data_IF_302810432748
#
_entry.id   IF_302810432748
#
_cell.length_a   1.000
_cell.length_b   1.000
_cell.length_c   1.000
_cell.angle_alpha   90.00
_cell.angle_beta   90.00
_cell.angle_gamma   90.00
#
_symmetry.space_group_name_H-M   'P 1'
#
loop_
_entity.id
_entity.type
_entity.pdbx_description
1 polymer ?
#
# COMPACT_ATOMS: atom_id res chain seq x y z
N UNK A 1 14.17 -3.97 -30.19
CA UNK A 1 13.76 -4.36 -29.28
C UNK A 1 12.17 -3.81 -28.79
N UNK A 2 11.15 -4.08 -28.84
CA UNK A 2 9.95 -2.59 -28.39
C UNK A 2 10.40 -1.97 -27.39
N UNK A 3 10.86 -0.39 -27.56
CA UNK A 3 10.53 0.06 -26.50
C UNK A 3 9.32 0.43 -25.78
N UNK A 4 9.17 -0.71 -24.33
CA UNK A 4 8.08 -0.42 -23.62
C UNK A 4 8.56 0.84 -22.85
N UNK A 5 6.89 1.82 -24.14
CA UNK A 5 6.69 2.99 -22.69
C UNK A 5 6.31 2.75 -21.48
N UNK A 6 7.14 3.94 -20.58
CA UNK A 6 7.50 4.22 -19.04
C UNK A 6 6.13 5.13 -18.91
N UNK A 7 5.55 4.69 -18.01
CA UNK A 7 4.35 5.49 -17.35
C UNK A 7 5.00 6.67 -16.86
N UNK A 8 4.21 7.74 -17.36
CA UNK A 8 4.79 9.34 -16.71
C UNK A 8 4.36 9.06 -15.24
N UNK A 9 4.79 10.19 -14.42
CA UNK A 9 4.23 10.41 -13.01
C UNK A 9 2.82 10.18 -12.97
N UNK A 10 2.33 11.37 -13.06
CA UNK A 10 1.07 11.52 -13.37
C UNK A 10 0.08 10.73 -13.89
N UNK A 11 0.50 9.72 -14.63
CA UNK A 11 -0.65 8.80 -15.06
C UNK A 11 -0.30 7.56 -14.32
N UNK A 12 0.75 7.45 -13.42
CA UNK A 12 0.70 6.48 -12.58
C UNK A 12 0.38 7.05 -11.22
N UNK A 13 -0.31 8.11 -11.05
CA UNK A 13 -1.17 8.79 -9.59
C UNK A 13 -2.31 7.78 -9.47
N UNK A 14 -3.54 7.53 -10.66
CA UNK A 14 -4.54 6.56 -10.00
C UNK A 14 -4.49 5.63 -10.06
N UNK A 15 -3.58 4.32 -10.68
CA UNK A 15 -3.37 3.31 -10.15
C UNK A 15 -2.81 3.50 -8.63
N UNK A 16 -1.90 4.20 -8.65
CA UNK A 16 -1.30 3.99 -7.10
C UNK A 16 -2.42 4.07 -6.01
N UNK A 17 -3.27 5.33 -6.34
CA UNK A 17 -4.33 5.73 -5.74
C UNK A 17 -5.38 4.81 -5.53
N UNK A 18 -5.38 3.76 -6.49
CA UNK A 18 -6.89 2.70 -6.21
C UNK A 18 -5.86 1.37 -5.30
N UNK A 19 -4.98 1.00 -5.93
CA UNK A 19 -3.72 0.16 -4.91
C UNK A 19 -4.11 0.26 -3.85
N UNK A 20 -2.75 1.79 -3.47
CA UNK A 20 -3.94 2.43 -2.35
C UNK A 20 -4.97 1.64 -1.64
N UNK A 21 -5.79 2.39 -1.99
CA UNK A 21 -7.10 2.21 -1.11
C UNK A 21 -7.46 0.74 -0.95
N UNK A 22 -7.32 -0.03 -1.61
CA UNK A 22 -7.43 -1.82 -2.43
C UNK A 22 -6.36 -2.07 -1.00
N UNK A 23 -6.02 -2.07 -0.74
CA UNK A 23 -4.52 -2.24 0.30
C UNK A 23 -5.05 -1.98 1.65
N UNK A 24 -5.23 -1.12 2.01
CA UNK A 24 -5.88 -0.37 3.14
C UNK A 24 -6.79 -0.86 3.41
N UNK A 25 -7.78 -0.93 2.61
CA UNK A 25 -9.35 -1.51 2.70
C UNK A 25 -8.47 -3.34 3.77
N UNK A 26 -8.23 -3.72 2.75
CA UNK A 26 -7.68 -5.54 2.67
C UNK A 26 -6.90 -5.77 4.74
N UNK A 27 -6.03 -4.54 4.71
CA UNK A 27 -5.47 -4.46 5.89
C UNK A 27 -6.22 -4.22 7.14
N UNK A 28 -7.41 -3.20 7.02
CA UNK A 28 -7.77 -3.09 8.04
C UNK A 28 -9.09 -3.81 8.39
N UNK A 29 -9.94 -4.87 7.43
CA UNK A 29 -10.49 -6.01 7.14
C UNK A 29 -10.11 -7.01 8.12
N UNK A 30 -8.70 -7.51 7.40
CA UNK A 30 -7.86 -8.58 8.22
C UNK A 30 -7.73 -8.10 9.74
N UNK A 31 -7.49 -6.63 9.81
CA UNK A 31 -7.21 -6.30 11.06
C UNK A 31 -8.38 -6.43 12.20
N UNK A 32 -9.70 -6.55 11.55
CA UNK A 32 -10.76 -7.30 12.68
C UNK A 32 -10.70 -8.18 12.58
N UNK A 33 -10.56 -9.07 11.81
CA UNK A 33 -10.73 -10.21 11.97
C UNK A 33 -10.00 -10.95 13.05
N UNK A 34 -8.79 -10.31 12.90
CA UNK A 34 -7.32 -10.93 14.10
C UNK A 34 -7.75 -10.19 15.13
N UNK A 35 -8.37 -9.15 15.52
CA UNK A 35 -9.04 -8.84 17.31
C UNK A 35 -10.29 -9.85 17.50
N UNK A 36 -10.65 -10.21 16.59
CA UNK A 36 -11.25 -11.33 17.24
C UNK A 36 -11.23 -12.54 17.41
N UNK A 37 -9.99 -12.93 16.11
CA UNK A 37 -9.63 -14.33 16.04
C UNK A 37 -9.06 -14.46 17.77
N UNK A 38 -8.35 -13.26 17.93
CA UNK A 38 -7.35 -13.30 19.51
C UNK A 38 -8.05 -12.96 20.27
N UNK A 39 -9.31 -13.22 20.42
CA UNK A 39 -10.46 -12.43 21.32
C UNK A 39 -10.23 -11.08 22.32
N UNK A 40 -9.39 -10.33 21.69
CA UNK A 40 -9.32 -8.79 22.15
C UNK A 40 -10.40 -8.40 22.22
N UNK A 41 -10.20 -7.45 23.69
CA UNK A 41 -11.05 -6.23 23.37
C UNK A 41 -11.00 -5.03 22.82
N UNK A 42 -11.11 -4.61 21.41
CA UNK A 42 -10.92 -3.77 21.02
C UNK A 42 -11.78 -2.27 21.49
N UNK A 43 -10.90 -1.18 21.83
CA UNK A 43 -11.02 0.51 22.09
C UNK A 43 -11.98 0.45 21.86
N UNK A 44 -11.92 -0.01 20.61
CA UNK A 44 -13.22 0.86 19.65
C UNK A 44 -13.67 0.13 18.42
N UNK A 45 -15.45 0.15 18.18
CA UNK A 45 -15.92 -1.13 17.76
C UNK A 45 -15.30 -0.74 16.54
N UNK A 46 -15.32 -2.40 15.72
CA UNK A 46 -14.14 -2.30 14.73
C UNK A 46 -14.50 -1.87 13.47
N UNK A 47 -15.78 -1.59 13.29
CA UNK A 47 -16.13 -1.03 12.23
C UNK A 47 -15.89 0.64 11.92
N UNK A 48 -15.68 1.06 12.97
CA UNK A 48 -15.20 2.48 13.04
C UNK A 48 -14.22 2.71 12.35
N UNK A 49 -12.82 2.07 12.20
CA UNK A 49 -11.61 1.57 11.56
C UNK A 49 -11.99 2.32 10.02
N UNK A 50 -12.95 1.90 9.71
CA UNK A 50 -13.78 2.06 8.38
C UNK A 50 -14.06 3.20 8.02
N UNK A 51 -14.93 4.11 9.04
CA UNK A 51 -15.18 5.16 9.19
C UNK A 51 -14.19 6.30 8.60
N UNK A 52 -12.93 6.03 9.12
CA UNK A 52 -11.25 6.83 9.47
C UNK A 52 -10.79 6.70 8.21
N UNK A 53 -11.15 5.32 7.08
CA UNK A 53 -10.76 5.55 6.03
C UNK A 53 -9.77 5.88 5.24
N UNK A 54 -11.11 7.26 4.78
CA UNK A 54 -10.86 8.51 3.99
C UNK A 54 -9.56 9.26 3.92
N UNK A 55 -9.53 9.50 6.17
CA UNK A 55 -8.75 10.35 6.53
C UNK A 55 -7.22 9.41 6.62
N UNK A 56 -7.38 8.29 6.50
CA UNK A 56 -6.30 7.50 6.63
C UNK A 56 -5.68 7.32 5.42
N UNK A 57 -6.28 7.02 4.57
CA UNK A 57 -6.10 7.27 2.96
C UNK A 57 -5.44 8.39 2.37
N UNK A 58 -5.79 9.55 2.99
CA UNK A 58 -5.24 11.13 2.65
C UNK A 58 -3.95 11.24 3.60
N UNK A 59 -3.82 10.85 4.37
CA UNK A 59 -2.26 11.24 5.13
C UNK A 59 -1.38 10.16 4.33
N UNK A 60 -2.03 8.83 4.06
CA UNK A 60 -0.83 7.85 3.61
C UNK A 60 -0.46 8.28 2.07
N UNK A 61 -1.49 8.85 1.64
CA UNK A 61 -1.49 9.34 0.03
C UNK A 61 0.12 10.45 -0.24
N UNK A 62 -0.53 11.12 1.21
CA UNK A 62 -0.05 12.68 1.20
C UNK A 62 1.69 12.28 1.19
N UNK A 63 1.96 11.26 1.85
CA UNK A 63 3.14 10.43 2.20
C UNK A 63 3.72 9.45 1.10
N UNK A 64 3.02 9.09 0.39
CA UNK A 64 3.29 7.78 -0.57
C UNK A 64 3.61 8.57 -1.92
N UNK A 65 3.33 9.87 -2.24
CA UNK A 65 3.49 10.27 -3.33
C UNK A 65 5.17 11.07 -3.53
N UNK A 66 5.74 11.50 -2.50
CA UNK A 66 6.95 12.62 -2.34
C UNK A 66 7.88 10.80 -2.28
N UNK A 67 7.17 9.86 -1.77
CA UNK A 67 8.03 8.72 -1.73
C UNK A 67 7.87 7.72 -2.94
N UNK A 68 6.91 8.09 -3.71
CA UNK A 68 6.74 7.55 -5.47
C UNK A 68 7.96 8.42 -5.76
N UNK A 69 7.99 9.26 -5.85
CA UNK A 69 8.60 10.92 -6.62
C UNK A 69 9.92 10.08 -6.65
N UNK A 70 10.92 10.08 -5.63
CA UNK A 70 12.00 9.77 -4.89
C UNK A 70 12.30 8.01 -5.66
N UNK A 71 11.54 7.55 -5.18
CA UNK A 71 11.73 6.07 -5.68
C UNK A 71 12.24 5.88 -7.22
N UNK A 72 11.08 6.59 -7.93
CA UNK A 72 11.19 6.72 -9.11
C UNK A 72 12.48 7.36 -9.72
N UNK A 73 13.21 8.45 -9.17
CA UNK A 73 14.49 9.20 -9.13
C UNK A 73 15.30 7.54 -8.85
N UNK A 74 15.48 6.90 -7.73
CA UNK A 74 16.10 5.79 -7.36
C UNK A 74 16.29 4.52 -7.73
N UNK A 75 14.92 4.27 -8.38
CA UNK A 75 14.83 2.58 -8.75
C UNK A 75 14.02 2.57 -10.33
N UNK A 76 13.79 0.64 -10.55
CA UNK A 76 13.34 1.32 -11.52
C UNK A 76 12.00 1.71 -11.91
N UNK A 77 11.31 2.69 -13.08
CA UNK A 77 9.98 3.02 -13.11
C UNK A 77 9.25 2.20 -13.45
N UNK A 78 8.29 2.02 -12.91
CA UNK A 78 6.95 1.33 -13.36
C UNK A 78 6.50 1.50 -15.04
N UNK A 79 6.35 0.34 -15.59
CA UNK A 79 6.06 0.35 -17.43
C UNK A 79 4.28 -0.37 -17.65
N UNK A 80 3.37 -0.43 -16.25
CA UNK A 80 2.11 -1.26 -16.72
C UNK A 80 1.75 -0.56 -15.23
N UNK A 81 0.00 -0.35 -15.80
CA UNK A 81 -0.60 0.76 -14.93
C UNK A 81 -1.15 -0.52 -14.02
N UNK A 82 -0.99 -1.87 -14.31
CA UNK A 82 -1.00 -2.98 -13.10
C UNK A 82 -0.13 -3.02 -12.07
N UNK A 83 1.44 -2.72 -12.32
CA UNK A 83 2.46 -2.42 -11.66
C UNK A 83 2.40 -1.57 -10.88
N UNK A 84 1.68 -0.28 -11.13
CA UNK A 84 1.64 1.12 -10.35
C UNK A 84 1.06 0.71 -9.70
N UNK A 85 -0.14 -0.07 -9.63
CA UNK A 85 -1.37 -0.51 -8.72
C UNK A 85 -0.78 -1.60 -7.62
N UNK A 86 -0.08 -2.75 -7.72
CA UNK A 86 0.38 -3.25 -6.74
C UNK A 86 1.74 -2.38 -6.14
N UNK A 87 2.20 -1.20 -7.05
CA UNK A 87 3.19 -0.59 -6.24
C UNK A 87 2.63 -0.14 -5.19
N UNK A 88 1.57 0.57 -5.34
CA UNK A 88 0.17 1.53 -4.71
C UNK A 88 -0.23 0.55 -3.55
N UNK A 89 -0.55 -0.91 -3.49
CA UNK A 89 -0.67 -2.26 -2.44
C UNK A 89 0.29 -1.86 -1.29
N UNK A 90 1.09 -2.18 -2.01
CA UNK A 90 2.98 -2.29 -1.41
C UNK A 90 3.47 -0.90 -0.15
N UNK A 91 2.82 -0.05 -0.47
CA UNK A 91 2.61 1.29 0.34
C UNK A 91 1.61 1.01 1.62
N UNK A 92 0.79 0.62 1.14
CA UNK A 92 -0.26 0.11 2.44
C UNK A 92 0.43 -0.89 3.31
N UNK A 93 0.99 -1.76 2.88
CA UNK A 93 1.62 -2.51 3.60
C UNK A 93 2.52 -2.52 5.12
N UNK A 94 3.12 -1.73 4.65
CA UNK A 94 3.44 -0.50 5.37
C UNK A 94 3.51 -0.28 6.84
N UNK A 95 1.92 -0.43 6.38
CA UNK A 95 1.06 -0.12 7.93
C UNK A 95 0.69 -1.84 8.81
N UNK A 96 1.40 -2.88 8.26
CA UNK A 96 1.59 -4.04 8.87
C UNK A 96 2.06 -4.18 10.05
N UNK A 97 3.15 -3.01 10.50
CA UNK A 97 3.85 -2.97 11.82
C UNK A 97 2.80 -2.48 12.61
N UNK A 98 2.11 -1.38 12.30
CA UNK A 98 1.04 -1.09 13.33
C UNK A 98 -0.13 -2.36 13.47
N UNK A 99 -0.60 -2.61 12.00
CA UNK A 99 -1.96 -3.65 12.62
C UNK A 99 -1.53 -5.11 13.22
N UNK A 100 -0.38 -5.62 12.85
CA UNK A 100 0.05 -6.75 13.09
C UNK A 100 1.70 -7.15 13.78
N UNK A 101 2.10 -6.17 14.88
CA UNK A 101 3.20 -5.93 15.03
C UNK A 101 4.18 -7.40 15.12
N UNK A 102 3.74 -8.57 15.07
CA UNK A 102 4.11 -10.22 15.31
C UNK A 102 4.88 -10.34 14.19
N UNK A 103 3.84 -9.73 12.88
CA UNK A 103 3.74 -9.80 11.22
C UNK A 103 4.67 -9.48 10.76
N UNK A 104 5.64 -8.01 11.09
CA UNK A 104 6.58 -6.73 10.59
C UNK A 104 7.45 -7.08 9.46
N UNK A 105 7.74 -8.72 9.96
CA UNK A 105 8.50 -9.01 8.30
C UNK A 105 7.90 -8.76 7.08
N UNK A 106 7.10 -8.74 6.88
CA UNK A 106 6.23 -8.59 6.11
C UNK A 106 6.25 -7.41 4.91
N UNK A 107 6.87 -6.81 6.24
CA UNK A 107 6.98 -5.08 5.34
C UNK A 107 8.52 -5.33 4.82
N UNK A 108 8.88 -6.44 4.98
CA UNK A 108 10.27 -6.33 4.48
C UNK A 108 9.61 -7.05 3.30
N UNK A 109 9.45 -8.11 2.74
CA UNK A 109 9.36 -9.04 2.04
C UNK A 109 7.89 -7.94 1.01
N UNK A 110 7.11 -7.18 1.24
CA UNK A 110 6.12 -6.71 0.35
C UNK A 110 6.33 -5.29 0.10
N UNK A 111 7.80 -4.85 0.19
CA UNK A 111 8.00 -3.78 0.04
C UNK A 111 7.93 -3.17 -1.53
N UNK A 112 7.85 -1.75 -1.69
CA UNK A 112 7.43 -0.76 -2.89
C UNK A 112 8.55 -1.35 -4.00
N UNK A 113 10.25 -1.45 -2.91
CA UNK A 113 11.22 -2.20 -4.12
C UNK A 113 11.27 -3.18 -4.34
N UNK A 114 11.33 -4.16 -3.44
CA UNK A 114 10.48 -5.49 -3.96
C UNK A 114 9.72 -5.76 -4.95
N UNK A 115 8.60 -5.04 -4.59
CA UNK A 115 7.56 -5.28 -5.78
C UNK A 115 8.02 -4.60 -7.55
N UNK A 116 8.75 -3.72 -7.04
CA UNK A 116 9.37 -2.62 -8.68
C UNK A 116 10.27 -4.02 -9.38
N UNK A 117 10.90 -5.26 -8.38
CA UNK A 117 11.89 -5.75 -8.76
C UNK A 117 11.09 -7.57 -9.53
N UNK A 118 10.16 -7.55 -9.16
CA UNK A 118 9.27 -8.93 -9.21
C UNK A 118 8.32 -8.51 -9.84
N UNK A 119 7.59 -7.56 -9.98
CA UNK A 119 6.31 -7.40 -10.78
C UNK A 119 7.38 -6.56 -12.38
N UNK A 120 7.22 -7.62 -13.13
CA UNK A 120 8.24 -6.84 -14.39
C UNK A 120 7.64 -7.25 -15.82
#
# INVERSE_FOLDING_TARGET
MRQREKITFWSAVPPISLGLFCGLVVLLALRVMYYEAMGFQPNMAPAMAFFFLPVVFVMLFVVVLPLEAAMRALFATPTKSKQAFFIGTSYALLLVWWAFPNHWWLMIICNPVVCRWFIR
#
